data_IF_245348100161
#
_entry.id   IF_245348100161
#
_cell.length_a   1.000
_cell.length_b   1.000
_cell.length_c   1.000
_cell.angle_alpha   90.00
_cell.angle_beta   90.00
_cell.angle_gamma   90.00
#
_symmetry.space_group_name_H-M   'P 1'
#
loop_
_entity.id
_entity.type
_entity.pdbx_description
1 polymer ?
#
# COMPACT_ATOMS: atom_id res chain seq x y z
N UNK A 1 7.42 -15.58 -23.80
CA UNK A 1 7.01 -16.62 -23.32
C UNK A 1 6.49 -16.47 -21.90
N UNK A 2 5.08 -17.05 -22.28
CA UNK A 2 4.16 -16.28 -20.75
C UNK A 2 4.67 -17.57 -19.62
N UNK A 3 5.16 -16.78 -18.47
CA UNK A 3 5.32 -17.22 -17.02
C UNK A 3 4.06 -18.01 -16.54
N UNK A 4 4.30 -18.79 -17.02
CA UNK A 4 3.32 -19.73 -16.14
C UNK A 4 3.58 -19.72 -14.34
N UNK A 5 2.70 -18.52 -14.26
CA UNK A 5 2.27 -18.56 -12.50
C UNK A 5 1.55 -19.57 -12.12
N UNK A 6 2.46 -20.68 -11.21
CA UNK A 6 1.80 -21.72 -10.38
C UNK A 6 0.27 -21.38 -9.75
N UNK A 7 -0.94 -20.97 -10.31
CA UNK A 7 -1.56 -20.94 -9.32
C UNK A 7 -2.06 -22.33 -8.84
N UNK A 8 -1.89 -22.93 -7.58
CA UNK A 8 -1.90 -24.20 -7.10
C UNK A 8 -3.36 -23.89 -6.25
N UNK A 9 -4.02 -23.33 -6.69
CA UNK A 9 -5.28 -23.15 -6.13
C UNK A 9 -6.59 -23.81 -6.77
N UNK A 10 -7.00 -24.92 -6.75
CA UNK A 10 -8.03 -24.84 -7.76
C UNK A 10 -9.08 -23.84 -7.65
N UNK A 11 -10.09 -23.39 -9.25
CA UNK A 11 -10.36 -22.40 -9.34
C UNK A 11 -11.82 -22.58 -8.87
N UNK A 12 -12.40 -21.62 -8.50
CA UNK A 12 -13.65 -21.52 -7.73
C UNK A 12 -14.90 -22.39 -8.82
N UNK A 13 -14.61 -22.32 -9.94
CA UNK A 13 -15.16 -23.21 -10.84
C UNK A 13 -15.03 -24.11 -10.50
N UNK A 14 -14.20 -25.08 -10.61
CA UNK A 14 -13.86 -26.46 -10.65
C UNK A 14 -14.50 -27.27 -9.39
N UNK A 15 -14.03 -25.99 -8.50
CA UNK A 15 -14.52 -26.49 -6.79
C UNK A 15 -16.10 -26.68 -6.96
N UNK A 16 -17.14 -26.06 -7.83
CA UNK A 16 -18.45 -25.71 -7.52
C UNK A 16 -19.01 -26.87 -8.90
N UNK A 17 -18.55 -26.68 -10.33
CA UNK A 17 -18.66 -28.01 -10.92
C UNK A 17 -18.68 -29.08 -10.17
N UNK A 18 -17.81 -29.75 -9.83
CA UNK A 18 -17.75 -31.07 -8.51
C UNK A 18 -19.31 -30.79 -7.90
N UNK A 19 -19.51 -29.86 -6.70
CA UNK A 19 -20.14 -29.66 -6.13
C UNK A 19 -21.78 -29.74 -7.05
N UNK A 20 -21.96 -28.87 -7.87
CA UNK A 20 -22.94 -29.36 -9.06
C UNK A 20 -23.47 -30.25 -9.32
N UNK A 21 -22.39 -31.32 -9.93
CA UNK A 21 -23.02 -32.43 -9.61
C UNK A 21 -23.73 -33.21 -8.79
N UNK A 22 -23.23 -33.19 -7.18
CA UNK A 22 -23.47 -33.96 -5.82
C UNK A 22 -25.11 -32.93 -5.67
N UNK A 23 -25.20 -31.96 -5.27
CA UNK A 23 -26.19 -31.24 -4.81
C UNK A 23 -26.70 -30.18 -5.64
N UNK A 24 -27.24 -30.92 -7.18
CA UNK A 24 -28.02 -29.83 -8.38
C UNK A 24 -28.84 -28.97 -7.33
N UNK A 25 -29.93 -30.38 -7.15
CA UNK A 25 -31.47 -29.74 -6.61
C UNK A 25 -31.22 -28.82 -6.10
N UNK A 26 -30.78 -28.57 -4.30
CA UNK A 26 -30.47 -27.79 -3.45
C UNK A 26 -30.36 -26.71 -4.34
N UNK A 27 -28.99 -26.47 -5.05
CA UNK A 27 -28.71 -25.10 -5.52
C UNK A 27 -29.53 -24.71 -6.42
N UNK A 28 -30.61 -25.19 -7.30
CA UNK A 28 -31.36 -25.00 -8.15
C UNK A 28 -32.44 -23.84 -6.75
N UNK A 29 -33.21 -24.50 -6.06
CA UNK A 29 -33.87 -24.22 -5.07
C UNK A 29 -33.67 -22.59 -4.39
N UNK A 30 -32.12 -22.81 -4.12
CA UNK A 30 -31.87 -21.16 -3.74
C UNK A 30 -31.79 -20.35 -5.21
N UNK A 31 -31.35 -20.67 -6.15
CA UNK A 31 -31.16 -19.60 -7.29
C UNK A 31 -32.59 -19.36 -7.97
N UNK A 32 -33.36 -20.44 -8.02
CA UNK A 32 -34.79 -20.17 -8.54
C UNK A 32 -35.44 -19.16 -7.84
N UNK A 33 -35.29 -19.38 -6.01
CA UNK A 33 -35.79 -18.44 -5.40
C UNK A 33 -35.70 -17.02 -5.16
N UNK A 34 -34.19 -16.76 -5.57
CA UNK A 34 -33.56 -15.77 -5.80
C UNK A 34 -34.01 -15.33 -7.12
N UNK A 35 -34.32 -15.95 -8.43
CA UNK A 35 -34.95 -15.64 -9.46
C UNK A 35 -36.27 -15.46 -9.48
N UNK A 36 -36.70 -15.87 -8.77
CA UNK A 36 -38.26 -15.59 -8.13
C UNK A 36 -38.75 -14.20 -8.45
N UNK A 37 -37.79 -13.54 -7.45
CA UNK A 37 -37.93 -12.28 -7.21
C UNK A 37 -37.85 -11.04 -8.38
N UNK A 38 -37.38 -11.43 -9.07
CA UNK A 38 -37.15 -10.49 -10.34
C UNK A 38 -35.92 -10.36 -10.30
N UNK A 39 -35.81 -8.91 -12.02
CA UNK A 39 -34.75 -8.35 -11.70
C UNK A 39 -34.07 -7.03 -10.74
N UNK A 40 -33.27 -7.57 -10.22
CA UNK A 40 -32.38 -6.89 -9.18
C UNK A 40 -31.05 -7.00 -8.34
N UNK A 41 -30.93 -6.39 -7.31
CA UNK A 41 -29.20 -6.46 -6.93
C UNK A 41 -29.92 -7.17 -5.35
N UNK A 42 -28.86 -7.61 -4.56
CA UNK A 42 -29.22 -8.24 -3.34
C UNK A 42 -27.57 -8.38 -2.34
N UNK A 43 -27.98 -7.52 -1.42
CA UNK A 43 -26.49 -7.75 -0.65
C UNK A 43 -26.98 -8.73 0.38
N UNK A 44 -25.43 -8.97 0.68
CA UNK A 44 -25.32 -10.52 1.75
C UNK A 44 -26.18 -11.09 2.63
N UNK A 45 -26.82 -9.56 3.43
CA UNK A 45 -27.38 -10.08 4.67
C UNK A 45 -29.16 -10.46 3.63
N UNK A 46 -29.36 -10.26 2.64
CA UNK A 46 -30.58 -10.25 1.71
C UNK A 46 -30.14 -12.10 0.92
N UNK A 47 -29.02 -12.24 0.89
CA UNK A 47 -28.78 -13.14 0.22
C UNK A 47 -29.14 -14.45 1.64
N UNK A 48 -28.56 -14.47 2.97
CA UNK A 48 -28.72 -14.57 3.73
C UNK A 48 -30.29 -14.83 4.35
N UNK A 49 -30.85 -14.78 4.19
CA UNK A 49 -32.19 -14.25 4.64
C UNK A 49 -33.02 -15.15 3.27
N UNK A 50 -32.79 -15.17 2.07
CA UNK A 50 -33.16 -16.51 1.24
C UNK A 50 -32.44 -17.84 1.66
N UNK A 51 -31.13 -17.99 2.10
CA UNK A 51 -30.59 -19.22 2.59
C UNK A 51 -31.35 -20.07 3.31
N UNK A 52 -31.56 -18.55 4.99
CA UNK A 52 -32.44 -19.05 5.45
C UNK A 52 -34.03 -19.56 5.34
N UNK A 53 -34.91 -19.24 4.72
CA UNK A 53 -35.94 -19.42 4.00
C UNK A 53 -35.65 -20.50 3.64
N UNK A 54 -34.60 -21.46 3.63
CA UNK A 54 -34.67 -22.93 2.89
C UNK A 54 -34.96 -24.06 4.24
N UNK A 55 -35.76 -24.94 3.73
CA UNK A 55 -35.55 -26.13 4.92
C UNK A 55 -34.53 -26.73 5.45
N UNK A 56 -34.54 -26.78 6.93
CA UNK A 56 -32.72 -27.13 7.93
C UNK A 56 -31.91 -28.25 6.77
N UNK A 57 -33.27 -29.36 6.94
CA UNK A 57 -32.65 -30.59 6.09
C UNK A 57 -32.00 -30.36 4.68
N UNK A 58 -31.71 -29.38 3.90
CA UNK A 58 -31.37 -28.68 2.87
C UNK A 58 -30.32 -27.61 3.08
N UNK A 59 -30.43 -27.21 4.54
CA UNK A 59 -29.27 -25.94 4.43
C UNK A 59 -28.38 -26.41 4.87
N UNK A 60 -28.72 -27.53 5.71
CA UNK A 60 -27.30 -28.61 6.16
C UNK A 60 -26.41 -28.78 4.95
N UNK A 61 -27.00 -29.51 4.33
CA UNK A 61 -26.31 -30.47 2.95
C UNK A 61 -25.55 -29.05 2.00
N UNK A 62 -26.66 -27.99 1.74
CA UNK A 62 -25.63 -26.85 1.30
C UNK A 62 -24.61 -26.16 2.09
N UNK A 63 -24.45 -25.82 3.63
CA UNK A 63 -23.43 -25.28 4.04
C UNK A 63 -21.96 -26.50 3.92
N UNK A 64 -22.24 -27.84 4.06
CA UNK A 64 -21.44 -28.48 4.32
C UNK A 64 -20.58 -29.09 2.84
N UNK A 65 -20.93 -28.33 2.02
CA UNK A 65 -20.15 -28.49 0.61
C UNK A 65 -19.08 -27.33 0.67
N UNK A 66 -18.84 -27.34 -0.88
CA UNK A 66 -17.60 -25.99 -1.36
C UNK A 66 -18.73 -24.27 -1.70
N UNK A 67 -20.56 -25.34 -1.67
CA UNK A 67 -21.45 -23.89 -2.01
C UNK A 67 -21.40 -23.25 -1.12
N UNK A 68 -21.21 -23.46 0.45
CA UNK A 68 -21.59 -22.76 2.15
C UNK A 68 -20.67 -22.16 2.08
N UNK A 69 -19.39 -22.25 1.59
CA UNK A 69 -18.36 -21.30 1.23
C UNK A 69 -18.62 -20.27 0.67
N UNK A 70 -19.12 -20.33 -0.83
CA UNK A 70 -19.43 -19.35 -1.97
C UNK A 70 -19.94 -18.29 -1.42
N UNK A 71 -21.64 -19.30 -0.53
CA UNK A 71 -22.62 -18.59 -0.22
C UNK A 71 -22.00 -17.24 0.88
N UNK A 72 -21.17 -17.77 2.01
CA UNK A 72 -20.98 -16.85 3.08
C UNK A 72 -19.95 -16.38 2.73
N UNK A 73 -18.64 -16.27 0.97
CA UNK A 73 -17.99 -15.37 0.68
C UNK A 73 -18.36 -14.35 -0.24
N UNK A 74 -19.81 -14.27 -0.76
CA UNK A 74 -20.48 -13.81 -1.27
C UNK A 74 -20.85 -12.22 -1.23
N UNK A 75 -20.36 -11.19 -1.97
CA UNK A 75 -20.36 -9.97 -1.08
C UNK A 75 -21.32 -9.45 -1.81
N UNK A 76 -21.84 -10.04 -3.18
CA UNK A 76 -23.25 -9.15 -3.61
C UNK A 76 -23.42 -10.22 -5.04
N UNK A 77 -24.89 -10.05 -5.03
CA UNK A 77 -25.62 -11.05 -6.40
C UNK A 77 -26.18 -10.30 -6.85
N UNK A 78 -26.21 -10.24 -8.13
CA UNK A 78 -27.34 -9.23 -9.83
C UNK A 78 -27.97 -10.40 -10.42
N UNK A 79 -29.19 -9.91 -10.24
CA UNK A 79 -30.03 -10.92 -10.82
C UNK A 79 -30.82 -10.18 -12.27
N UNK A 80 -30.42 -11.03 -13.23
CA UNK A 80 -30.89 -10.31 -14.70
C UNK A 80 -31.32 -12.00 -15.33
N UNK A 81 -32.47 -12.53 -15.00
CA UNK A 81 -33.28 -13.56 -15.58
C UNK A 81 -33.33 -13.53 -17.44
N UNK A 82 -32.60 -14.79 -17.44
CA UNK A 82 -32.19 -16.24 -16.71
C UNK A 82 -31.12 -16.30 -15.78
N UNK A 83 -30.20 -15.44 -15.79
CA UNK A 83 -28.39 -15.41 -15.29
C UNK A 83 -28.91 -14.54 -13.97
N UNK A 84 -27.86 -15.15 -12.46
CA UNK A 84 -27.73 -15.00 -11.61
C UNK A 84 -26.35 -14.92 -11.23
N UNK A 85 -25.32 -13.42 -11.18
CA UNK A 85 -24.59 -13.00 -11.05
C UNK A 85 -23.93 -12.91 -9.52
N UNK A 86 -22.49 -13.58 -9.73
CA UNK A 86 -22.35 -13.25 -7.64
C UNK A 86 -20.95 -12.83 -7.62
N UNK A 87 -20.72 -12.28 -6.81
CA UNK A 87 -19.28 -11.67 -6.53
C UNK A 87 -18.84 -12.12 -5.35
N UNK A 88 -17.94 -12.94 -5.87
CA UNK A 88 -17.23 -14.16 -4.37
C UNK A 88 -16.63 -13.31 -3.63
N UNK A 89 -15.46 -13.38 -2.71
CA UNK A 89 -14.83 -12.65 -2.19
C UNK A 89 -14.06 -13.51 -0.96
N UNK A 90 -13.57 -14.70 -1.59
CA UNK A 90 -12.80 -15.85 -0.54
C UNK A 90 -11.82 -15.48 0.18
N UNK A 91 -11.17 -14.50 0.42
CA UNK A 91 -10.08 -13.83 1.00
C UNK A 91 -10.06 -12.27 0.87
N UNK A 92 -9.89 -11.21 1.84
CA UNK A 92 -9.53 -10.10 1.61
C UNK A 92 -8.44 -9.48 0.32
N UNK A 93 -8.54 -9.10 -0.57
CA UNK A 93 -7.93 -8.47 -1.81
C UNK A 93 -8.14 -9.90 -3.09
N UNK A 94 -9.07 -10.65 -2.88
CA UNK A 94 -9.16 -11.57 -3.54
C UNK A 94 -10.68 -11.69 -4.12
N UNK A 95 -10.74 -11.94 -5.48
CA UNK A 95 -12.43 -11.36 -5.62
C UNK A 95 -12.49 -12.16 -6.87
N UNK A 96 -13.62 -13.27 -7.42
CA UNK A 96 -13.91 -14.10 -8.51
C UNK A 96 -15.22 -13.93 -8.62
N UNK A 97 -15.55 -13.79 -9.93
CA UNK A 97 -16.91 -13.43 -10.28
C UNK A 97 -17.72 -14.73 -10.86
N UNK A 98 -18.66 -15.21 -10.81
CA UNK A 98 -19.49 -15.76 -11.74
C UNK A 98 -20.34 -15.69 -12.19
N UNK A 99 -21.45 -16.38 -13.11
CA UNK A 99 -22.93 -16.16 -13.43
C UNK A 99 -23.22 -17.82 -13.30
N UNK A 100 -24.58 -17.99 -13.15
CA UNK A 100 -25.13 -19.10 -13.16
C UNK A 100 -26.85 -18.90 -13.82
N UNK A 101 -26.64 -19.37 -15.15
CA UNK A 101 -28.38 -19.40 -15.75
C UNK A 101 -29.07 -20.38 -14.96
N UNK A 102 -30.17 -20.11 -14.45
CA UNK A 102 -30.68 -20.72 -13.70
C UNK A 102 -31.28 -21.97 -14.22
N UNK A 103 -32.23 -21.98 -15.35
CA UNK A 103 -32.39 -23.01 -16.02
C UNK A 103 -31.72 -23.86 -16.57
N UNK A 104 -30.85 -23.20 -17.52
CA UNK A 104 -29.91 -24.77 -17.57
C UNK A 104 -28.52 -25.25 -16.89
N UNK A 105 -28.52 -24.60 -15.68
CA UNK A 105 -27.35 -24.59 -14.85
C UNK A 105 -26.22 -24.66 -15.09
N UNK A 106 -25.71 -23.65 -16.01
CA UNK A 106 -24.66 -23.21 -16.54
C UNK A 106 -24.07 -22.45 -15.74
N UNK A 107 -22.53 -22.67 -15.52
CA UNK A 107 -21.76 -22.11 -14.76
C UNK A 107 -20.77 -21.28 -15.56
N UNK A 108 -20.74 -20.45 -15.43
CA UNK A 108 -19.56 -19.42 -16.09
C UNK A 108 -18.77 -18.49 -15.46
N UNK A 109 -17.76 -18.87 -15.26
CA UNK A 109 -16.84 -17.67 -14.52
C UNK A 109 -16.53 -16.32 -15.28
N UNK A 110 -16.66 -15.29 -15.25
CA UNK A 110 -16.43 -13.77 -15.27
C UNK A 110 -15.91 -13.09 -14.72
N UNK A 111 -15.14 -12.47 -16.08
CA UNK A 111 -13.73 -11.23 -15.71
C UNK A 111 -14.76 -9.95 -15.23
N UNK A 112 -13.41 -9.21 -14.54
CA UNK A 112 -14.25 -7.78 -13.93
C UNK A 112 -15.01 -7.11 -14.95
N UNK A 113 -14.75 -6.74 -16.17
CA UNK A 113 -15.12 -6.16 -17.31
C UNK A 113 -16.69 -7.09 -17.44
N UNK A 114 -16.54 -8.20 -17.74
CA UNK A 114 -18.27 -8.99 -18.02
C UNK A 114 -18.88 -8.52 -16.76
N UNK A 115 -18.52 -9.01 -15.24
CA UNK A 115 -19.34 -8.81 -14.43
C UNK A 115 -19.66 -7.27 -13.92
N UNK A 116 -18.62 -6.03 -14.07
CA UNK A 116 -19.20 -4.71 -14.43
C UNK A 116 -20.48 -4.09 -15.60
N UNK A 117 -20.17 -4.66 -16.67
CA UNK A 117 -21.00 -5.27 -17.80
C UNK A 117 -22.23 -5.20 -17.33
N UNK A 118 -22.62 -6.65 -16.78
CA UNK A 118 -23.83 -7.23 -16.11
C UNK A 118 -24.60 -6.25 -14.92
N UNK A 119 -23.82 -5.45 -14.23
CA UNK A 119 -23.99 -4.62 -13.34
C UNK A 119 -25.10 -3.28 -14.30
N UNK A 120 -24.23 -2.74 -15.23
CA UNK A 120 -24.63 -1.74 -15.87
C UNK A 120 -25.97 -2.27 -16.71
N UNK A 121 -26.50 -3.41 -17.57
CA UNK A 121 -27.03 -3.86 -17.89
C UNK A 121 -28.51 -4.36 -16.87
N UNK A 122 -28.20 -4.14 -15.62
CA UNK A 122 -29.30 -4.27 -14.41
C UNK A 122 -29.66 -2.73 -14.63
N UNK A 123 -29.05 -1.27 -14.75
CA UNK A 123 -29.37 -0.07 -14.58
C UNK A 123 -30.23 0.26 -16.46
N UNK A 124 -29.22 0.02 -16.80
CA UNK A 124 -29.44 0.91 -18.24
C UNK A 124 -30.00 -0.05 -19.47
N UNK A 125 -30.07 -1.34 -18.86
CA UNK A 125 -30.14 -2.47 -20.12
C UNK A 125 -29.90 -2.69 -21.21
N UNK A 126 -29.88 -3.25 -22.06
CA UNK A 126 -28.96 -3.51 -23.31
C UNK A 126 -28.44 -2.36 -24.24
N UNK A 127 -27.67 -1.58 -23.65
CA UNK A 127 -26.98 -0.06 -24.11
C UNK A 127 -25.91 -0.25 -25.03
N UNK A 128 -26.14 0.04 -26.13
CA UNK A 128 -25.46 -0.08 -27.25
C UNK A 128 -23.43 0.62 -27.12
N UNK A 129 -22.97 0.70 -26.34
CA UNK A 129 -21.77 1.28 -25.95
C UNK A 129 -20.37 0.33 -26.57
N UNK A 130 -20.41 -0.06 -27.99
CA UNK A 130 -19.29 -0.65 -28.16
C UNK A 130 -17.77 -0.30 -27.65
N UNK A 131 -17.96 1.62 -27.12
CA UNK A 131 -16.51 1.74 -26.60
C UNK A 131 -16.33 2.53 -25.29
N UNK A 132 -17.19 1.87 -24.23
CA UNK A 132 -16.83 2.49 -22.97
C UNK A 132 -16.00 2.29 -22.55
N UNK A 133 -15.28 4.15 -21.78
CA UNK A 133 -14.11 4.21 -21.10
C UNK A 133 -13.84 3.32 -19.69
N UNK A 134 -12.73 2.28 -20.34
CA UNK A 134 -12.29 1.33 -18.91
C UNK A 134 -10.94 1.99 -18.69
N UNK A 135 -11.19 2.12 -17.04
CA UNK A 135 -10.21 2.21 -16.33
C UNK A 135 -9.02 1.25 -15.75
N UNK A 136 -8.25 0.98 -16.42
CA UNK A 136 -7.19 -0.09 -16.11
C UNK A 136 -5.81 0.29 -15.42
N UNK A 137 -5.41 0.45 -14.07
CA UNK A 137 -4.84 0.82 -13.79
C UNK A 137 -3.65 -0.87 -13.30
N UNK A 138 -3.87 -1.36 -13.85
CA UNK A 138 -3.28 -2.95 -13.74
C UNK A 138 -1.72 -2.66 -14.58
N UNK A 139 -1.97 -2.21 -15.48
CA UNK A 139 -0.58 -2.50 -16.55
C UNK A 139 0.56 -1.70 -15.54
N UNK A 140 -0.06 -0.50 -15.58
CA UNK A 140 0.75 0.77 -14.70
C UNK A 140 1.75 0.18 -13.48
N UNK A 141 1.05 -0.68 -12.97
CA UNK A 141 1.78 -0.82 -11.93
C UNK A 141 2.77 -2.21 -11.71
N UNK A 142 2.95 -2.91 -13.16
CA UNK A 142 3.90 -3.78 -13.13
C UNK A 142 5.16 -4.14 -12.91
N UNK A 143 5.77 -2.89 -12.32
CA UNK A 143 6.86 -2.88 -12.34
C UNK A 143 7.19 -2.90 -10.67
N UNK A 144 6.13 -2.96 -10.07
CA UNK A 144 5.94 -3.16 -8.39
C UNK A 144 5.88 -4.47 -8.37
N UNK A 145 6.74 -5.12 -7.32
CA UNK A 145 5.88 -6.38 -7.16
C UNK A 145 4.78 -5.99 -6.23
N UNK A 146 4.27 -7.00 -6.16
CA UNK A 146 2.63 -7.36 -5.65
C UNK A 146 2.61 -8.30 -4.50
N UNK A 147 2.66 -7.88 -3.15
CA UNK A 147 2.63 -9.22 -1.96
C UNK A 147 0.85 -9.75 -2.24
N UNK A 148 1.18 -10.96 -2.09
CA UNK A 148 -0.03 -11.80 -2.20
C UNK A 148 -0.35 -12.63 -1.07
N UNK A 149 0.03 -12.14 -0.10
CA UNK A 149 -0.32 -12.65 1.56
C UNK A 149 -1.11 -11.32 2.16
N UNK A 150 -2.20 -11.84 2.77
CA UNK A 150 -3.27 -11.05 3.15
C UNK A 150 -2.66 -10.34 4.70
N UNK A 151 -1.83 -10.72 5.44
CA UNK A 151 -0.85 -10.12 6.25
C UNK A 151 -0.02 -9.00 6.13
N UNK A 152 0.26 -8.66 4.32
CA UNK A 152 1.14 -7.64 4.13
C UNK A 152 0.30 -6.31 3.61
N UNK A 153 -1.06 -6.64 3.71
CA UNK A 153 -1.61 -5.45 3.67
C UNK A 153 -1.91 -4.45 4.41
N UNK A 154 -1.29 -2.90 4.33
CA UNK A 154 -0.99 -2.17 4.97
C UNK A 154 0.32 -1.58 5.67
N UNK A 155 1.29 -2.85 5.11
CA UNK A 155 2.21 -2.73 5.53
C UNK A 155 3.86 -2.98 4.01
N UNK A 156 3.26 -2.03 3.23
CA UNK A 156 3.62 -1.86 2.19
C UNK A 156 5.02 -1.55 2.39
N UNK A 157 5.62 -0.39 3.16
CA UNK A 157 6.98 0.02 3.26
C UNK A 157 7.87 -0.86 3.75
N UNK A 158 7.50 -1.91 4.41
CA UNK A 158 8.26 -3.34 4.71
C UNK A 158 8.48 -4.14 3.74
N UNK A 159 7.49 -4.08 2.72
CA UNK A 159 7.66 -5.29 1.37
C UNK A 159 8.76 -4.16 0.88
N UNK A 160 8.38 -3.38 0.24
CA UNK A 160 9.52 -2.03 -0.52
C UNK A 160 11.08 -2.13 -0.18
N UNK A 161 10.79 -2.17 1.54
CA UNK A 161 12.29 -2.62 1.88
C UNK A 161 12.90 -3.52 1.83
N UNK A 162 12.16 -4.65 1.58
CA UNK A 162 12.75 -6.03 1.19
C UNK A 162 13.32 -5.95 -0.42
N UNK A 163 12.39 -5.63 -0.99
CA UNK A 163 12.55 -5.23 -2.44
C UNK A 163 13.75 -4.60 -2.84
N UNK A 164 14.04 -3.29 -2.38
CA UNK A 164 15.03 -2.47 -2.65
C UNK A 164 16.69 -2.69 -1.90
N UNK A 165 16.12 -3.54 -0.64
CA UNK A 165 17.52 -4.09 -0.02
C UNK A 165 17.91 -5.52 -0.81
N UNK A 166 16.92 -6.35 -1.46
CA UNK A 166 17.48 -7.13 -2.52
C UNK A 166 17.86 -6.65 -3.61
N UNK A 167 17.16 -5.58 -4.05
CA UNK A 167 17.80 -5.14 -5.40
C UNK A 167 19.12 -4.01 -5.71
N UNK A 168 19.23 -4.00 -3.73
CA UNK A 168 20.90 -3.25 -3.72
C UNK A 168 21.71 -4.23 -3.80
N UNK A 169 21.56 -5.25 -3.02
CA UNK A 169 22.90 -6.41 -3.05
C UNK A 169 23.13 -7.22 -4.30
N UNK A 170 22.35 -7.41 -5.22
CA UNK A 170 22.36 -7.80 -6.41
C UNK A 170 23.17 -6.91 -7.52
N UNK A 171 23.15 -5.98 -7.45
CA UNK A 171 23.85 -4.81 -7.92
C UNK A 171 24.36 -3.67 -7.97
N UNK A 172 25.97 -3.20 -8.79
CA UNK A 172 26.49 -2.61 -7.85
C UNK A 172 26.25 -0.80 -8.59
N UNK A 173 25.88 -0.92 -9.50
CA UNK A 173 25.04 0.39 -10.31
C UNK A 173 23.52 1.12 -9.36
N UNK A 174 23.09 -0.26 -9.14
CA UNK A 174 21.47 0.19 -8.27
C UNK A 174 22.35 1.15 -6.93
N UNK A 175 23.54 1.33 -6.42
CA UNK A 175 24.10 1.93 -5.22
C UNK A 175 23.82 3.52 -5.83
N UNK A 176 24.29 3.91 -7.19
CA UNK A 176 24.56 5.04 -8.02
C UNK A 176 23.18 5.82 -7.25
N UNK A 177 21.88 5.57 -7.83
CA UNK A 177 20.87 6.07 -7.38
C UNK A 177 21.06 7.03 -5.78
N UNK A 178 21.44 6.10 -4.69
CA UNK A 178 21.58 6.62 -3.86
C UNK A 178 22.48 7.58 -3.11
N UNK A 179 24.28 7.19 -3.66
CA UNK A 179 25.28 8.60 -3.90
C UNK A 179 24.63 9.71 -4.39
N UNK A 180 23.68 9.94 -5.08
CA UNK A 180 23.12 10.60 -6.41
C UNK A 180 21.91 11.36 -5.54
N UNK A 181 21.45 10.80 -4.74
CA UNK A 181 20.65 11.32 -3.87
C UNK A 181 21.19 12.23 -2.73
N UNK A 182 22.42 11.39 -2.36
CA UNK A 182 22.45 12.19 -0.91
C UNK A 182 23.71 12.95 -1.37
N UNK A 183 24.37 13.36 -2.47
CA UNK A 183 24.99 14.21 -2.98
C UNK A 183 24.12 15.60 -3.77
N UNK A 184 22.65 15.06 -4.25
CA UNK A 184 22.06 16.39 -4.31
C UNK A 184 21.32 16.85 -3.63
N UNK A 185 21.56 16.37 -1.83
CA UNK A 185 20.52 16.72 -0.98
C UNK A 185 21.10 18.22 -0.59
N UNK A 186 19.74 19.12 -0.81
CA UNK A 186 20.15 20.54 -0.08
C UNK A 186 19.09 21.15 0.05
N UNK A 187 19.06 22.12 0.94
CA UNK A 187 17.91 22.89 1.93
C UNK A 187 18.36 24.43 1.46
N UNK A 188 17.92 25.05 1.25
CA UNK A 188 17.78 26.51 1.09
C UNK A 188 19.06 27.20 0.46
N UNK A 189 19.72 26.64 -0.27
CA UNK A 189 21.40 26.61 -1.18
C UNK A 189 22.08 25.91 -0.09
N UNK A 190 22.17 25.15 1.00
CA UNK A 190 22.87 24.86 1.91
C UNK A 190 23.04 22.76 1.66
N UNK A 191 24.33 22.52 0.96
CA UNK A 191 24.17 21.41 0.61
C UNK A 191 24.14 20.57 2.08
N UNK A 192 23.57 19.32 1.99
CA UNK A 192 23.91 18.19 3.00
C UNK A 192 24.42 17.07 2.51
N UNK A 193 24.78 15.92 3.77
CA UNK A 193 25.21 14.73 3.53
C UNK A 193 26.56 14.32 2.65
N UNK A 194 26.58 14.43 1.03
CA UNK A 194 27.51 14.78 0.45
C UNK A 194 27.91 16.05 -0.30
N UNK A 195 29.33 16.41 -0.59
CA UNK A 195 29.32 17.48 -1.49
C UNK A 195 30.09 16.85 -3.17
N UNK A 196 30.24 17.58 -3.49
CA UNK A 196 30.94 17.17 -5.10
C UNK A 196 32.20 16.60 -5.16
N UNK A 197 32.64 16.66 -4.48
CA UNK A 197 33.57 15.42 -4.26
C UNK A 197 33.87 14.21 -4.15
N UNK A 198 32.97 13.42 -3.89
CA UNK A 198 32.61 12.58 -3.92
C UNK A 198 31.97 11.85 -5.25
N UNK A 199 32.91 11.08 -5.85
CA UNK A 199 32.47 11.36 -7.67
C UNK A 199 31.14 9.56 -7.66
N UNK A 200 31.88 8.43 -6.82
CA UNK A 200 31.53 7.38 -7.16
C UNK A 200 31.53 6.53 -5.87
N UNK A 201 30.57 5.26 -5.69
CA UNK A 201 30.69 4.05 -4.91
C UNK A 201 31.69 4.19 -4.18
N UNK A 202 33.09 4.16 -4.95
CA UNK A 202 34.43 3.96 -4.06
C UNK A 202 35.03 4.61 -3.20
N UNK A 203 34.87 5.95 -3.79
CA UNK A 203 35.23 7.23 -3.27
C UNK A 203 34.25 7.50 -2.22
N UNK A 204 33.16 6.99 -2.07
CA UNK A 204 32.23 7.43 -0.82
C UNK A 204 32.62 6.57 0.43
N UNK A 205 33.28 4.65 0.04
CA UNK A 205 33.31 3.91 0.79
C UNK A 205 34.74 4.16 1.57
N UNK A 206 35.61 4.75 0.43
CA UNK A 206 36.42 5.45 1.82
C UNK A 206 36.64 6.38 2.01
N UNK A 207 36.06 7.22 1.99
CA UNK A 207 35.76 8.35 2.71
C UNK A 207 35.14 7.98 3.63
N UNK A 208 34.00 7.33 4.04
CA UNK A 208 33.18 6.80 4.95
C UNK A 208 34.00 6.08 5.90
N UNK A 209 34.84 4.91 5.13
CA UNK A 209 35.77 4.48 6.76
C UNK A 209 37.01 5.40 7.23
N UNK A 210 37.11 6.68 6.69
CA UNK A 210 38.01 7.64 6.96
C UNK A 210 37.49 7.97 7.67
N UNK A 211 36.36 8.65 7.63
CA UNK A 211 35.28 9.25 8.19
C UNK A 211 35.55 8.24 9.99
N UNK A 212 34.86 6.73 10.16
CA UNK A 212 34.95 6.38 10.78
C UNK A 212 36.39 5.93 11.84
N UNK A 213 37.46 5.58 10.97
CA UNK A 213 38.62 5.75 11.77
C UNK A 213 38.66 7.05 12.83
N UNK A 214 38.27 8.71 12.44
CA UNK A 214 38.50 9.47 12.99
C UNK A 214 37.54 9.88 14.18
N UNK A 215 36.08 9.41 13.92
CA UNK A 215 35.15 9.38 14.81
C UNK A 215 35.46 8.95 15.84
N UNK A 216 35.95 7.58 15.69
CA UNK A 216 36.15 6.79 17.00
C UNK A 216 36.69 7.15 17.62
N UNK A 217 38.06 7.54 17.25
CA UNK A 217 39.04 8.49 17.69
C UNK A 217 38.53 9.74 18.90
N UNK A 218 37.64 10.05 18.57
CA UNK A 218 37.32 11.51 19.34
C UNK A 218 36.04 10.60 20.77
N UNK A 219 35.82 11.91 21.35
CA UNK A 219 34.84 11.50 22.66
C UNK A 219 33.56 11.66 22.01
N UNK A 220 33.00 10.65 22.45
CA UNK A 220 30.98 10.73 21.73
C UNK A 220 30.47 11.54 21.74
N UNK A 221 30.55 12.81 23.14
CA UNK A 221 29.63 13.51 23.05
C UNK A 221 30.49 14.84 22.64
N UNK A 222 31.64 15.17 21.99
CA UNK A 222 31.72 15.56 21.05
C UNK A 222 30.82 16.25 20.01
N UNK A 223 30.46 17.94 20.28
CA UNK A 223 29.66 18.42 18.94
C UNK A 223 30.06 18.22 17.25
N UNK A 224 29.36 18.45 16.67
CA UNK A 224 29.59 18.83 15.08
C UNK A 224 30.39 19.71 14.88
N UNK A 225 30.16 20.95 14.78
CA UNK A 225 31.36 22.07 15.05
C UNK A 225 32.27 22.19 15.42
N UNK A 226 32.77 21.19 16.30
CA UNK A 226 34.22 20.96 16.61
C UNK A 226 35.13 20.54 15.57
N UNK A 227 34.24 19.14 14.63
CA UNK A 227 35.23 18.62 13.60
C UNK A 227 34.13 18.77 12.17
N UNK A 228 33.60 19.45 11.63
CA UNK A 228 33.24 19.92 10.90
C UNK A 228 34.32 20.24 9.22
N UNK A 229 35.44 21.10 9.83
CA UNK A 229 36.16 21.41 9.06
C UNK A 229 36.75 20.00 8.19
N UNK A 230 36.97 19.08 9.34
CA UNK A 230 37.97 17.54 8.71
C UNK A 230 36.96 17.13 7.96
N UNK A 231 35.38 16.87 8.30
CA UNK A 231 34.21 16.20 7.62
C UNK A 231 34.14 17.04 6.06
N UNK A 232 34.20 17.89 5.94
CA UNK A 232 33.66 18.91 5.06
C UNK A 232 35.03 18.53 4.00
N UNK A 233 36.44 18.75 4.54
CA UNK A 233 37.32 18.27 3.47
C UNK A 233 37.43 17.10 2.98
N UNK A 234 36.61 16.20 3.85
CA UNK A 234 36.67 14.52 2.86
C UNK A 234 35.16 14.64 2.05
N UNK A 235 34.59 15.26 1.88
CA UNK A 235 33.27 15.45 1.21
C UNK A 235 31.92 15.27 1.96
N UNK A 236 31.67 15.29 3.22
CA UNK A 236 30.52 14.93 4.17
C UNK A 236 30.26 16.19 5.09
N UNK A 237 29.07 16.61 4.42
CA UNK A 237 28.28 18.06 4.69
C UNK A 237 27.96 17.56 5.66
N UNK A 238 26.87 18.55 6.37
CA UNK A 238 26.15 18.29 7.73
C UNK A 238 24.86 17.55 7.45
N UNK A 239 24.08 17.01 8.52
CA UNK A 239 22.71 16.15 8.61
C UNK A 239 23.48 14.97 8.82
N UNK A 240 24.72 14.66 9.36
CA UNK A 240 24.85 13.12 9.84
C UNK A 240 24.69 13.16 11.09
N UNK A 241 24.59 13.92 12.15
CA UNK A 241 25.02 13.96 13.70
C UNK A 241 25.39 15.53 14.12
N UNK A 242 24.54 15.49 15.40
CA UNK A 242 24.76 16.62 16.43
C UNK A 242 25.94 16.18 17.51
N UNK A 243 26.20 14.81 17.46
CA UNK A 243 27.70 14.31 18.31
C UNK A 243 28.21 13.64 17.02
N UNK A 244 30.03 13.34 17.42
CA UNK A 244 30.46 12.21 17.11
C UNK A 244 29.72 10.89 17.21
N UNK A 245 29.30 10.78 18.24
CA UNK A 245 28.63 9.35 18.57
C UNK A 245 27.28 8.83 17.22
N UNK A 246 26.57 10.18 17.26
CA UNK A 246 25.31 9.53 15.96
C UNK A 246 25.88 10.06 14.61
N UNK A 247 27.10 10.44 14.25
CA UNK A 247 27.51 10.61 13.46
C UNK A 247 28.03 9.53 12.69
N UNK A 248 28.57 8.44 13.50
CA UNK A 248 29.60 7.32 13.75
C UNK A 248 28.34 6.39 13.60
N UNK A 249 27.25 6.58 14.07
CA UNK A 249 26.28 5.53 14.03
C UNK A 249 25.69 5.56 12.44
N UNK A 250 25.37 7.06 12.04
CA UNK A 250 25.15 6.83 10.61
C UNK A 250 26.04 6.74 9.47
N UNK A 251 27.17 6.89 9.55
CA UNK A 251 28.43 6.53 8.28
C UNK A 251 28.40 4.66 8.75
N UNK A 252 28.32 4.64 9.98
CA UNK A 252 28.31 2.92 9.88
C UNK A 252 27.00 2.21 9.62
N UNK A 253 25.86 2.80 9.88
CA UNK A 253 24.23 2.44 8.46
C UNK A 253 24.65 2.21 6.96
N UNK A 254 25.65 3.61 6.66
CA UNK A 254 25.65 3.97 4.77
C UNK A 254 26.59 2.48 4.68
N UNK A 255 27.87 2.65 5.67
CA UNK A 255 28.97 1.57 4.94
C UNK A 255 28.33 -0.26 5.73
N UNK A 256 27.57 -0.02 6.16
CA UNK A 256 26.75 -1.61 6.69
C UNK A 256 25.61 -1.63 5.31
N UNK A 257 24.99 -0.48 4.66
CA UNK A 257 24.35 -0.79 3.33
C UNK A 257 25.24 -1.05 2.63
N UNK A 258 26.48 -0.36 1.68
CA UNK A 258 27.23 -0.41 1.03
C UNK A 258 27.87 -1.84 0.80
N UNK A 259 28.22 -2.42 2.00
CA UNK A 259 28.55 -4.02 2.16
C UNK A 259 27.71 -4.73 2.34
N UNK A 260 26.43 -4.72 3.19
CA UNK A 260 25.48 -5.78 3.18
C UNK A 260 24.01 -5.40 3.66
N UNK A 261 23.13 -4.47 2.39
CA UNK A 261 21.96 -4.45 2.42
C UNK A 261 20.85 -5.43 2.89
N UNK A 262 20.28 -4.44 4.03
CA UNK A 262 19.14 -5.42 5.04
C UNK A 262 18.44 -4.44 5.13
N UNK A 263 16.84 -5.03 5.27
CA UNK A 263 15.33 -4.05 4.83
C UNK A 263 15.87 -3.28 6.37
N UNK A 264 16.23 -3.57 7.41
CA UNK A 264 16.31 -3.09 8.51
C UNK A 264 16.62 -1.69 9.14
N UNK A 265 18.81 -1.72 8.07
CA UNK A 265 19.47 -0.71 7.71
C UNK A 265 18.91 0.03 6.97
N UNK A 266 18.33 -0.46 6.26
CA UNK A 266 17.78 0.94 4.66
C UNK A 266 16.69 1.61 5.19
N UNK A 267 15.85 0.99 6.33
CA UNK A 267 14.54 1.97 6.81
C UNK A 267 15.14 2.59 8.00
N UNK A 268 16.20 2.33 8.42
CA UNK A 268 17.12 3.40 9.86
C UNK A 268 17.68 4.15 9.09
N UNK A 269 18.47 3.99 8.24
CA UNK A 269 19.54 4.76 7.53
C UNK A 269 18.77 6.13 6.56
N UNK A 270 17.87 5.55 5.68
CA UNK A 270 16.47 6.63 5.21
C UNK A 270 15.66 7.35 6.07
N UNK A 271 15.32 6.61 6.89
CA UNK A 271 14.57 7.47 8.19
C UNK A 271 15.05 8.50 8.64
N UNK A 272 16.41 8.38 9.14
CA UNK A 272 17.57 9.42 9.44
C UNK A 272 17.72 10.47 8.62
N UNK A 273 17.83 10.38 7.56
CA UNK A 273 18.13 11.60 6.70
C UNK A 273 17.49 12.34 6.82
N UNK A 274 17.59 13.41 6.98
CA UNK A 274 16.95 14.87 6.94
C UNK A 274 16.03 15.32 5.97
N UNK A 275 15.25 15.20 5.75
CA UNK A 275 14.52 15.01 4.56
C UNK A 275 13.19 16.21 4.80
N UNK A 276 12.28 16.42 6.00
CA UNK A 276 11.34 17.08 6.26
C UNK A 276 10.97 17.73 6.71
N UNK A 277 11.18 19.49 6.10
CA UNK A 277 11.06 20.82 6.28
C UNK A 277 10.13 21.08 6.59
N UNK A 278 9.63 21.35 4.83
CA UNK A 278 8.49 22.06 4.96
C UNK A 278 7.26 21.12 4.33
N UNK A 279 6.30 21.16 4.92
CA UNK A 279 5.32 20.18 5.10
C UNK A 279 4.32 21.14 4.52
N UNK A 280 3.04 20.31 3.55
CA UNK A 280 1.96 21.40 3.01
C UNK A 280 0.49 19.93 3.52
N UNK A 281 -0.14 20.17 3.93
CA UNK A 281 -1.21 19.54 4.20
C UNK A 281 -2.80 20.03 3.65
N UNK A 282 -3.14 19.54 2.61
CA UNK A 282 -4.67 20.01 2.19
C UNK A 282 -5.64 19.79 2.55
N UNK A 283 -7.30 20.32 2.92
CA UNK A 283 -8.00 20.47 3.49
C UNK A 283 -9.04 21.18 3.12
N UNK A 284 -9.38 21.06 1.83
CA UNK A 284 -10.00 22.06 0.95
C UNK A 284 -11.34 22.56 1.39
N UNK A 285 -12.17 21.31 2.11
CA UNK A 285 -13.55 21.17 2.79
C UNK A 285 -14.15 21.60 3.95
N UNK A 286 -15.22 21.88 4.12
CA UNK A 286 -15.39 21.99 5.60
C UNK A 286 -15.14 23.93 6.36
N UNK A 287 -15.65 23.67 7.11
CA UNK A 287 -14.52 25.03 8.09
C UNK A 287 -13.85 24.45 8.90
N UNK A 288 -12.76 25.20 8.49
CA UNK A 288 -10.96 24.47 9.07
C UNK A 288 -10.95 25.63 9.85
N UNK A 289 -10.84 26.05 11.50
CA UNK A 289 -10.55 26.11 12.54
C UNK A 289 -10.37 25.94 13.67
N UNK A 290 -9.63 26.14 14.76
CA UNK A 290 -8.60 25.95 16.09
C UNK A 290 -10.21 25.87 16.91
N UNK A 291 -11.46 26.62 16.81
CA UNK A 291 -12.55 26.77 17.68
C UNK A 291 -13.30 27.22 17.22
N UNK A 292 -14.92 26.72 17.63
CA UNK A 292 -16.26 27.29 17.22
C UNK A 292 -16.96 26.42 15.43
N UNK A 293 -16.10 25.81 15.28
CA UNK A 293 -16.37 25.16 14.31
C UNK A 293 -17.07 23.68 14.25
N UNK A 294 -16.89 22.64 15.43
CA UNK A 294 -17.27 21.56 15.11
C UNK A 294 -18.49 21.35 15.32
N UNK A 295 -19.03 20.53 14.55
CA UNK A 295 -20.89 20.19 14.29
C UNK A 295 -21.23 21.09 13.05
N UNK A 296 -20.42 22.08 12.50
CA UNK A 296 -20.94 22.59 11.15
C UNK A 296 -20.64 21.35 10.17
N UNK A 297 -21.23 21.81 8.88
CA UNK A 297 -21.36 20.72 7.58
C UNK A 297 -20.42 20.97 7.57
N UNK A 298 -19.95 19.19 6.61
CA UNK A 298 -18.50 19.18 6.42
C UNK A 298 -17.17 18.96 7.60
N UNK A 299 -18.07 19.45 8.49
CA UNK A 299 -16.74 19.69 9.63
C UNK A 299 -17.19 18.87 11.23
N UNK A 300 -15.70 17.93 10.88
CA UNK A 300 -15.98 16.95 11.76
C UNK A 300 -14.42 16.36 12.70
N UNK A 301 -14.22 15.22 12.30
CA UNK A 301 -13.02 14.37 13.24
C UNK A 301 -11.93 14.74 12.52
N UNK A 302 -12.09 15.10 10.95
CA UNK A 302 -11.20 15.58 10.31
C UNK A 302 -10.02 16.63 10.40
N UNK A 303 -10.89 17.74 11.45
CA UNK A 303 -10.06 19.11 11.52
C UNK A 303 -9.66 18.68 13.01
N UNK A 304 -9.91 17.75 13.53
CA UNK A 304 -9.41 17.43 14.86
C UNK A 304 -8.34 16.72 14.94
N UNK A 305 -8.41 15.64 13.52
CA UNK A 305 -6.96 15.03 13.11
C UNK A 305 -6.01 15.73 12.47
N UNK A 306 -6.06 16.52 12.04
CA UNK A 306 -5.50 17.89 11.16
C UNK A 306 -4.29 18.25 12.15
N UNK A 307 -5.72 19.10 13.17
CA UNK A 307 -4.54 19.80 14.41
C UNK A 307 -3.82 19.16 15.45
N UNK A 308 -4.16 17.87 15.44
CA UNK A 308 -3.34 16.56 16.74
C UNK A 308 -2.12 15.94 15.73
N UNK A 309 -2.48 16.15 14.61
CA UNK A 309 -1.01 15.46 13.44
C UNK A 309 -0.01 16.68 13.73
N UNK A 310 -0.67 18.22 13.19
CA UNK A 310 0.32 18.65 12.61
C UNK A 310 1.73 19.19 14.50
N UNK A 311 0.64 19.27 15.29
CA UNK A 311 0.98 19.07 16.94
C UNK A 311 2.15 18.04 16.92
N UNK A 312 2.05 17.02 16.67
CA UNK A 312 2.81 15.58 17.08
C UNK A 312 3.99 15.88 16.17
N UNK A 313 3.73 15.77 14.63
CA UNK A 313 4.73 16.10 13.81
C UNK A 313 5.52 17.26 13.55
N UNK A 314 5.24 18.21 14.20
CA UNK A 314 6.41 19.54 14.35
C UNK A 314 7.14 19.78 15.48
N UNK A 315 6.86 18.42 16.54
CA UNK A 315 7.49 18.33 18.15
C UNK A 315 9.02 17.23 16.95
N UNK A 316 8.24 15.96 16.45
CA UNK A 316 9.09 15.22 15.76
C UNK A 316 10.01 16.00 14.59
N UNK A 317 9.56 16.78 13.48
CA UNK A 317 10.40 17.16 12.97
C UNK A 317 11.59 18.10 13.90
N UNK A 318 11.45 18.92 14.65
CA UNK A 318 11.89 19.77 15.70
C UNK A 318 13.14 18.96 16.10
N UNK A 319 13.02 17.77 16.84
CA UNK A 319 13.39 16.96 17.22
C UNK A 319 14.53 16.44 16.16
N UNK A 320 14.16 15.87 14.78
CA UNK A 320 15.17 14.86 13.75
C UNK A 320 15.97 15.75 13.11
N UNK A 321 16.02 16.92 12.95
CA UNK A 321 16.49 18.07 12.76
C UNK A 321 17.49 18.88 13.87
N UNK A 322 17.34 18.72 14.87
CA UNK A 322 18.09 18.96 15.84
C UNK A 322 19.21 17.77 16.01
N UNK A 323 18.84 16.39 15.96
CA UNK A 323 19.57 15.41 16.26
C UNK A 323 20.33 15.22 14.95
N UNK A 324 20.06 15.88 13.92
CA UNK A 324 21.00 15.56 12.71
C UNK A 324 22.12 16.98 12.74
N UNK A 325 22.24 17.74 13.73
CA UNK A 325 23.55 18.77 14.13
C UNK A 325 22.85 20.07 13.33
N UNK A 326 21.51 20.36 12.43
CA UNK A 326 20.69 21.24 11.97
C UNK A 326 20.25 22.27 12.70
N UNK A 327 19.93 23.31 12.27
CA UNK A 327 19.41 24.49 12.62
C UNK A 327 18.53 25.26 11.60
N UNK A 328 17.67 24.85 11.77
CA UNK A 328 16.83 24.74 10.24
C UNK A 328 15.31 24.67 11.44
N UNK A 329 14.38 25.78 11.07
CA UNK A 329 12.86 26.23 11.51
C UNK A 329 12.35 25.38 10.44
N UNK A 330 11.09 24.13 10.84
CA UNK A 330 10.64 23.49 10.26
C UNK A 330 9.06 24.34 9.92
N UNK A 331 8.73 23.76 8.94
CA UNK A 331 7.14 24.99 8.43
C UNK A 331 6.28 24.13 8.18
N UNK A 332 4.92 23.90 8.82
CA UNK A 332 3.68 23.14 8.08
C UNK A 332 2.78 24.43 7.90
N UNK A 333 2.10 23.99 6.47
CA UNK A 333 0.69 24.70 5.76
C UNK A 333 -0.25 23.85 5.74
N UNK A 334 -1.22 24.32 6.14
CA UNK A 334 -2.92 23.76 6.28
C UNK A 334 -3.01 24.68 5.33
N UNK A 335 -3.37 24.28 4.02
CA UNK A 335 -4.32 24.93 3.01
C UNK A 335 -5.84 24.51 2.60
N UNK A 336 -6.60 25.20 3.28
CA UNK A 336 -7.76 25.01 3.23
C UNK A 336 -9.14 26.18 2.36
N UNK A 337 -9.90 26.00 2.04
CA UNK A 337 -10.85 26.93 2.11
C UNK A 337 -11.22 27.73 3.41
N UNK A 338 -11.31 29.00 3.21
CA UNK A 338 -11.90 30.15 4.07
C UNK A 338 -13.35 30.16 4.19
#
# INVERSE_FOLDING_TARGET
>A
MAERVLTRVQSLRERLDETLSTQRNDFLALLSRIESKGKGFLQPHQLLAEFEAIPENNRQKLLDGAFGEVLKHTQEVIVLPPWVALAVRPRPGVWEYIRVNVHALALEELCVAEYLQFKEELVDGSSNGNFVLELDFQPFNASFPRPTLSKSIGNGVEFLNRHLSAKLFHDKESLHPLLEFLRVHCYEGRNMMLNNRIKNVNELQRVLRKAEDFLSSIVPRTPYKEFEPKLQAIGLERGWGDTAERVLEMIQLLLDLLEAPNPFTLEKFLGQIPMVFNVVILSPHGYFAQDHVLGFPDTGGQVVYILDQVRALESEMLKRIKQQGLDITPRIIIVSFI
#
